data_IF_806646588392
#
_entry.id   IF_806646588392
#
_cell.length_a   1.000
_cell.length_b   1.000
_cell.length_c   1.000
_cell.angle_alpha   90.00
_cell.angle_beta   90.00
_cell.angle_gamma   90.00
#
_symmetry.space_group_name_H-M   'P 1'
#
loop_
_entity.id
_entity.type
_entity.pdbx_description
1 polymer ?
#
# COMPACT_ATOMS: atom_id res chain seq x y z
N UNK A 1 28.05 5.29 23.12
CA UNK A 1 28.74 6.37 24.19
C UNK A 1 30.74 6.04 24.71
N UNK A 2 31.25 6.59 24.26
CA UNK A 2 32.37 6.81 24.95
C UNK A 2 32.61 7.10 25.95
N UNK A 3 32.44 6.68 27.15
CA UNK A 3 32.26 7.75 28.43
C UNK A 3 34.29 7.52 28.77
N UNK A 4 34.88 8.41 29.30
CA UNK A 4 36.19 8.69 30.07
C UNK A 4 36.38 7.63 30.69
N UNK A 5 36.77 6.88 30.12
CA UNK A 5 37.67 5.80 31.07
C UNK A 5 36.48 4.78 31.79
N UNK A 6 35.38 4.03 31.44
CA UNK A 6 34.57 3.49 32.09
C UNK A 6 34.60 2.51 31.51
N UNK A 7 34.25 0.71 32.22
CA UNK A 7 34.29 -0.26 31.56
C UNK A 7 32.91 -0.31 30.42
N UNK A 8 33.09 -0.92 28.90
CA UNK A 8 31.53 -1.29 28.68
C UNK A 8 30.43 -1.62 29.35
N UNK A 9 29.55 -0.81 29.53
CA UNK A 9 27.82 -1.41 30.54
C UNK A 9 27.03 -2.37 28.93
N UNK A 10 26.63 -3.47 29.63
CA UNK A 10 25.93 -4.41 28.37
C UNK A 10 24.70 -3.51 29.05
N UNK A 11 24.05 -3.21 28.26
CA UNK A 11 22.59 -2.96 28.25
C UNK A 11 21.82 -3.89 27.68
N UNK A 12 20.24 -4.02 27.68
CA UNK A 12 19.42 -4.48 26.91
C UNK A 12 18.58 -3.54 25.97
N UNK A 13 18.30 -3.94 25.15
CA UNK A 13 17.62 -2.94 24.07
C UNK A 13 16.24 -2.93 24.67
N UNK A 14 15.59 -3.83 25.36
CA UNK A 14 14.41 -2.67 26.05
C UNK A 14 14.50 -2.28 27.33
N UNK A 15 15.61 -1.76 27.70
CA UNK A 15 15.64 -0.98 28.34
C UNK A 15 15.71 0.82 27.82
N UNK A 16 16.06 0.22 26.76
CA UNK A 16 15.81 1.73 26.05
C UNK A 16 14.49 2.40 25.54
N UNK A 17 13.58 1.33 25.49
CA UNK A 17 11.90 1.23 25.10
C UNK A 17 11.43 2.68 26.17
N UNK A 18 10.92 3.80 25.11
CA UNK A 18 10.19 4.66 25.00
C UNK A 18 11.06 5.61 25.67
N UNK A 19 12.39 5.61 25.07
CA UNK A 19 13.28 7.13 25.23
C UNK A 19 13.33 7.42 23.77
N UNK A 20 13.25 9.04 23.86
CA UNK A 20 13.12 9.77 22.79
C UNK A 20 14.08 10.24 22.38
N UNK A 21 14.56 10.41 21.48
CA UNK A 21 15.46 11.10 20.56
C UNK A 21 14.82 12.18 19.69
N UNK A 22 16.06 13.38 19.19
CA UNK A 22 15.65 14.70 18.01
C UNK A 22 16.38 13.61 16.86
N UNK A 23 15.44 13.93 15.69
CA UNK A 23 15.62 13.23 14.46
C UNK A 23 16.84 14.35 14.03
N UNK A 24 18.27 13.22 13.47
CA UNK A 24 19.43 14.71 13.15
C UNK A 24 19.21 14.86 12.01
N UNK A 25 18.05 14.58 11.19
CA UNK A 25 18.05 15.07 9.34
C UNK A 25 16.81 16.23 9.83
N UNK A 26 16.07 15.97 10.61
CA UNK A 26 14.89 16.73 10.96
C UNK A 26 14.73 17.34 12.31
N UNK A 27 15.16 18.29 12.82
CA UNK A 27 15.48 18.66 14.13
C UNK A 27 13.70 19.05 15.14
N UNK A 28 12.52 19.06 13.58
CA UNK A 28 11.58 19.41 14.44
C UNK A 28 11.15 17.82 14.88
N UNK A 29 11.13 17.11 14.24
CA UNK A 29 11.02 15.43 14.52
C UNK A 29 11.70 15.07 15.97
N UNK A 30 10.70 14.31 16.55
CA UNK A 30 11.01 13.35 17.66
C UNK A 30 11.14 11.78 17.61
N UNK A 31 12.05 11.03 17.39
CA UNK A 31 11.63 9.95 17.64
C UNK A 31 11.31 9.10 18.92
N UNK A 32 11.08 7.89 19.32
CA UNK A 32 11.25 7.23 19.97
C UNK A 32 11.42 5.67 19.59
N UNK A 33 12.47 5.42 20.56
CA UNK A 33 13.46 3.70 20.89
C UNK A 33 12.17 2.93 21.06
N UNK A 34 11.93 1.60 20.09
CA UNK A 34 11.19 0.82 20.55
C UNK A 34 11.97 -0.60 20.11
N UNK A 35 11.21 -1.45 20.47
CA UNK A 35 11.71 -3.00 20.02
C UNK A 35 11.08 -3.24 18.96
N UNK A 36 11.47 -4.47 18.38
CA UNK A 36 11.11 -5.24 16.87
C UNK A 36 11.54 -6.78 16.84
N UNK A 37 11.60 -7.55 16.45
CA UNK A 37 11.80 -9.09 16.77
C UNK A 37 12.01 -9.16 15.41
N UNK A 38 12.09 -8.39 14.65
CA UNK A 38 13.33 -7.92 13.26
C UNK A 38 14.35 -7.89 13.06
N UNK A 39 14.79 -7.36 14.84
CA UNK A 39 16.18 -6.90 14.75
C UNK A 39 17.29 -7.93 15.21
N UNK A 40 18.36 -8.24 14.81
CA UNK A 40 18.81 -9.67 15.15
C UNK A 40 20.32 -9.09 16.21
N UNK A 41 20.90 -9.60 17.10
CA UNK A 41 22.02 -9.63 17.47
C UNK A 41 23.35 -10.07 16.41
N UNK A 42 22.94 -10.48 15.62
CA UNK A 42 23.53 -11.44 14.07
C UNK A 42 24.28 -10.60 13.50
N UNK A 43 24.03 -9.06 13.25
CA UNK A 43 23.95 -8.44 11.99
C UNK A 43 23.22 -7.05 12.80
N UNK A 44 24.78 -5.94 12.58
CA UNK A 44 24.90 -4.48 12.45
C UNK A 44 25.40 -4.27 14.11
N UNK A 45 24.23 -3.27 14.28
CA UNK A 45 24.68 -2.73 15.75
C UNK A 45 23.88 -3.18 16.72
N UNK A 46 22.47 -3.61 16.53
CA UNK A 46 21.20 -4.17 17.25
C UNK A 46 20.36 -2.70 17.22
N UNK A 47 20.80 -1.70 16.57
CA UNK A 47 19.82 -0.83 16.53
C UNK A 47 19.84 -0.48 14.92
N UNK A 48 18.28 -0.23 14.59
CA UNK A 48 17.77 -0.35 13.37
C UNK A 48 16.89 0.73 13.18
N UNK A 49 17.46 2.14 12.50
CA UNK A 49 16.15 2.72 11.89
C UNK A 49 14.75 2.63 11.39
N UNK A 50 13.45 2.89 12.13
CA UNK A 50 12.43 1.97 11.59
C UNK A 50 11.94 3.47 10.65
N UNK A 51 11.31 3.15 9.17
CA UNK A 51 10.57 3.82 8.52
C UNK A 51 9.65 3.12 7.64
N UNK A 52 8.28 3.05 8.59
CA UNK A 52 6.82 2.84 8.46
C UNK A 52 6.43 2.41 7.23
N UNK A 53 6.91 3.77 6.39
CA UNK A 53 6.45 4.04 4.63
C UNK A 53 7.09 3.60 3.60
N UNK A 54 8.21 2.59 3.91
CA UNK A 54 9.21 2.15 3.52
C UNK A 54 9.82 0.54 3.54
N UNK A 55 9.25 0.09 4.83
CA UNK A 55 9.12 -1.48 5.25
C UNK A 55 8.70 -2.16 5.67
N UNK A 56 8.28 -3.38 5.05
CA UNK A 56 6.65 -4.25 5.42
C UNK A 56 7.26 -4.69 7.28
N UNK A 57 8.60 -5.02 7.81
CA UNK A 57 8.56 -4.89 9.02
C UNK A 57 8.61 -4.01 10.19
N UNK A 58 9.37 -3.05 9.11
CA UNK A 58 9.03 -1.73 9.89
C UNK A 58 7.18 -0.91 9.78
N UNK A 59 6.72 -1.19 9.30
CA UNK A 59 5.65 -0.60 9.18
C UNK A 59 4.32 -1.61 10.26
N UNK A 60 4.74 -2.89 10.53
CA UNK A 60 4.33 -3.92 11.38
C UNK A 60 4.33 -3.60 12.65
N UNK A 61 5.81 -3.29 12.85
CA UNK A 61 6.38 -2.74 13.96
C UNK A 61 5.65 -1.26 14.51
N UNK A 62 5.46 -0.44 13.81
CA UNK A 62 5.21 0.43 13.95
C UNK A 62 3.55 0.69 14.28
N UNK A 63 2.56 -0.37 13.53
CA UNK A 63 1.22 -0.45 13.84
C UNK A 63 1.02 -1.09 15.46
N UNK A 64 2.03 -1.56 15.92
CA UNK A 64 2.08 -1.84 17.69
C UNK A 64 2.11 -0.80 18.72
N UNK A 65 3.44 -0.09 17.63
CA UNK A 65 3.61 1.29 18.89
C UNK A 65 3.41 2.14 18.42
N UNK A 66 2.29 2.45 17.62
CA UNK A 66 1.94 3.65 17.44
C UNK A 66 2.61 4.83 16.79
N UNK A 67 3.87 4.23 15.90
CA UNK A 67 4.71 5.11 15.30
C UNK A 67 3.93 5.70 14.36
N UNK A 68 4.09 7.00 14.07
CA UNK A 68 3.38 7.73 12.95
C UNK A 68 3.94 7.57 11.48
N UNK A 69 2.87 7.35 10.29
CA UNK A 69 3.62 6.69 8.78
C UNK A 69 3.81 8.11 8.31
N UNK A 70 5.37 8.19 8.08
CA UNK A 70 5.59 9.47 6.98
C UNK A 70 6.20 8.57 6.27
N UNK A 71 5.71 9.49 4.75
CA UNK A 71 5.49 9.25 3.44
C UNK A 71 6.29 10.04 2.43
N UNK A 72 7.83 10.54 2.62
CA UNK A 72 8.62 11.72 2.62
C UNK A 72 8.96 11.35 0.42
N UNK A 73 8.60 10.07 0.28
CA UNK A 73 8.70 10.14 -0.74
C UNK A 73 7.78 10.07 -2.33
N UNK A 74 7.43 10.61 -3.16
CA UNK A 74 6.59 10.37 -4.25
C UNK A 74 6.00 9.39 -4.88
N UNK A 75 5.28 9.56 -6.36
CA UNK A 75 5.31 8.45 -6.92
C UNK A 75 6.08 8.48 -8.23
N UNK A 76 7.25 9.38 -8.31
CA UNK A 76 8.00 9.11 -9.29
C UNK A 76 9.89 8.73 -7.94
N UNK A 77 9.71 8.74 -6.83
CA UNK A 77 10.82 8.53 -5.99
C UNK A 77 11.74 9.58 -5.68
N UNK A 78 10.87 10.59 -5.81
CA UNK A 78 11.62 12.25 -5.45
C UNK A 78 10.98 12.64 -3.37
N UNK A 79 11.97 13.07 -3.25
CA UNK A 79 11.54 13.60 -1.62
C UNK A 79 10.69 14.72 -1.88
N UNK A 80 9.41 14.43 -0.99
CA UNK A 80 8.46 15.48 -0.98
C UNK A 80 9.11 16.47 0.34
N UNK A 81 8.60 17.81 0.46
CA UNK A 81 8.67 18.40 1.60
C UNK A 81 8.21 17.88 3.21
N UNK A 82 7.65 16.79 3.25
CA UNK A 82 8.22 15.38 4.35
C UNK A 82 9.55 15.44 4.57
N UNK A 83 10.58 15.44 3.91
CA UNK A 83 12.34 14.95 3.81
C UNK A 83 12.88 16.12 4.51
N UNK A 84 12.06 17.41 3.96
CA UNK A 84 12.67 18.28 4.96
C UNK A 84 13.77 19.06 4.19
N UNK A 85 14.86 19.35 4.54
CA UNK A 85 16.00 20.04 3.78
C UNK A 85 16.72 19.11 2.44
N UNK A 86 16.16 17.88 2.24
CA UNK A 86 15.78 17.21 1.26
C UNK A 86 15.31 16.77 0.24
N UNK A 87 14.17 18.23 0.26
CA UNK A 87 13.35 18.01 -0.66
C UNK A 87 13.40 18.34 -2.08
N UNK A 88 12.88 17.30 -3.50
CA UNK A 88 13.30 17.56 -4.93
C UNK A 88 13.96 17.09 -4.86
N UNK A 89 15.08 15.80 -4.45
CA UNK A 89 15.92 14.87 -4.31
C UNK A 89 15.65 13.80 -5.11
N UNK A 90 16.21 13.23 -6.09
CA UNK A 90 15.43 11.78 -6.11
C UNK A 90 16.25 10.80 -4.98
N UNK A 91 15.62 9.80 -4.73
CA UNK A 91 15.99 9.05 -3.62
C UNK A 91 17.56 8.26 -3.48
N UNK A 92 17.99 8.44 -4.98
CA UNK A 92 19.60 7.78 -5.05
C UNK A 92 20.46 8.82 -4.75
N UNK A 93 19.90 9.91 -5.51
CA UNK A 93 20.86 11.34 -5.34
C UNK A 93 20.77 11.78 -3.92
N UNK A 94 19.91 11.05 -3.17
CA UNK A 94 19.61 11.98 -1.91
C UNK A 94 20.57 11.24 -1.00
N UNK A 95 21.11 9.94 -0.76
CA UNK A 95 21.75 8.99 0.24
C UNK A 95 23.25 9.72 0.24
N UNK A 96 23.83 9.93 -1.15
CA UNK A 96 25.46 11.03 -0.57
C UNK A 96 25.45 12.02 -0.35
N UNK A 97 23.99 12.67 -0.07
CA UNK A 97 23.67 14.13 -0.28
C UNK A 97 23.60 14.06 1.36
N UNK A 98 22.66 13.01 2.25
CA UNK A 98 22.73 12.71 3.46
C UNK A 98 23.44 12.50 4.50
N UNK A 99 24.31 11.46 4.14
CA UNK A 99 25.53 11.17 4.52
C UNK A 99 26.39 12.37 5.03
N UNK A 100 26.46 13.17 3.86
CA UNK A 100 27.23 14.39 4.22
C UNK A 100 26.88 15.22 5.34
N UNK A 101 25.95 15.55 5.05
CA UNK A 101 24.78 16.42 5.58
C UNK A 101 25.22 15.84 7.39
N UNK A 102 24.77 14.25 7.20
CA UNK A 102 25.07 13.70 9.05
C UNK A 102 26.97 14.39 9.16
N UNK A 103 27.19 13.86 8.48
CA UNK A 103 29.34 14.05 8.85
C UNK A 103 29.08 15.59 8.55
N UNK A 104 29.16 16.64 8.11
CA UNK A 104 29.15 17.87 9.07
C UNK A 104 28.94 18.55 9.78
N UNK A 105 27.66 17.45 10.73
CA UNK A 105 27.17 18.12 11.82
C UNK A 105 27.52 17.20 13.20
N UNK A 106 28.46 15.99 12.60
CA UNK A 106 29.20 15.19 14.01
C UNK A 106 27.72 14.18 14.47
N UNK A 107 27.41 14.07 13.68
CA UNK A 107 25.82 12.88 13.59
C UNK A 107 26.29 11.34 13.56
N UNK A 108 27.09 11.74 12.23
CA UNK A 108 27.55 10.17 11.46
C UNK A 108 28.41 9.88 12.28
N UNK A 109 28.23 8.65 13.01
CA UNK A 109 28.85 7.81 13.87
C UNK A 109 30.12 6.72 13.02
N UNK A 110 29.48 6.32 12.27
CA UNK A 110 30.25 5.39 11.05
C UNK A 110 29.28 5.17 9.59
N UNK A 111 30.84 4.78 8.62
CA UNK A 111 29.77 4.48 7.22
C UNK A 111 30.50 3.47 7.22
N UNK A 112 29.82 2.65 6.88
CA UNK A 112 30.34 1.19 5.74
C UNK A 112 29.71 0.56 4.79
N UNK A 113 30.40 0.23 3.56
CA UNK A 113 29.51 -0.61 2.68
C UNK A 113 29.30 -1.84 2.69
N UNK A 114 28.43 -2.62 2.45
CA UNK A 114 27.82 -3.88 2.34
C UNK A 114 26.94 -4.75 1.50
N UNK A 115 27.67 -5.93 0.97
CA UNK A 115 26.71 -6.38 -0.05
C UNK A 115 25.97 -7.36 0.41
N UNK A 116 24.65 -7.02 0.20
CA UNK A 116 23.73 -7.70 0.12
C UNK A 116 22.80 -8.01 -1.17
N UNK A 117 21.72 -8.97 -1.30
CA UNK A 117 20.49 -9.18 -2.27
C UNK A 117 19.97 -7.97 -1.60
N UNK A 118 19.14 -7.43 -2.76
CA UNK A 118 18.26 -6.54 -2.96
C UNK A 118 17.36 -6.61 -4.01
N UNK A 119 16.09 -6.26 -3.75
CA UNK A 119 14.58 -6.64 -5.06
C UNK A 119 15.08 -5.50 -5.87
N UNK A 120 14.64 -6.53 -7.20
CA UNK A 120 14.74 -5.62 -8.43
C UNK A 120 13.61 -6.09 -8.95
N UNK A 121 13.13 -5.29 -10.11
CA UNK A 121 12.32 -4.94 -10.90
C UNK A 121 12.21 -6.18 -11.98
N UNK A 122 11.18 -7.06 -12.21
CA UNK A 122 11.03 -8.27 -13.16
C UNK A 122 11.70 -7.64 -14.77
N UNK A 123 10.63 -6.53 -15.17
CA UNK A 123 10.87 -6.22 -15.86
C UNK A 123 11.82 -5.22 -16.72
N UNK A 124 12.32 -4.28 -15.67
CA UNK A 124 13.06 -3.31 -16.14
C UNK A 124 14.98 -3.84 -15.51
N UNK A 125 14.49 -4.60 -14.29
CA UNK A 125 16.11 -5.37 -13.78
C UNK A 125 16.67 -3.89 -12.82
N UNK A 126 15.89 -2.72 -12.67
CA UNK A 126 16.20 -1.96 -11.41
C UNK A 126 15.80 -1.75 -10.75
N UNK A 127 16.61 -1.79 -9.63
CA UNK A 127 16.00 -1.56 -8.02
C UNK A 127 14.97 -0.86 -7.79
N UNK A 128 14.46 -1.43 -6.79
CA UNK A 128 13.15 -1.38 -6.40
C UNK A 128 13.27 -0.30 -5.20
N UNK A 129 12.09 0.67 -4.98
CA UNK A 129 11.81 0.97 -3.15
C UNK A 129 10.64 0.39 -2.63
N UNK A 130 10.47 0.50 -1.56
CA UNK A 130 9.25 0.21 -1.00
C UNK A 130 8.89 1.61 -0.37
N UNK A 131 7.04 1.79 -0.88
CA UNK A 131 6.53 2.62 -0.55
C UNK A 131 5.34 2.56 0.06
N UNK A 132 4.55 2.73 0.94
CA UNK A 132 3.49 3.08 1.67
C UNK A 132 2.57 3.63 0.65
N UNK A 133 1.52 2.84 0.17
CA UNK A 133 0.62 3.95 -0.94
C UNK A 133 -0.75 3.59 -0.36
N UNK A 134 -1.78 4.09 -0.39
CA UNK A 134 -3.43 3.77 -0.30
C UNK A 134 -3.53 3.05 -1.51
N UNK A 135 -4.47 1.90 -1.14
CA UNK A 135 -4.88 1.02 -2.08
C UNK A 135 -5.93 0.49 -1.42
N UNK A 136 -6.78 -0.13 -2.39
CA UNK A 136 -8.08 -0.77 -2.32
C UNK A 136 -8.21 -2.14 -2.21
N UNK A 137 -8.97 -2.91 -0.97
CA UNK A 137 -9.04 -3.83 -0.44
C UNK A 137 -10.45 -4.70 -0.02
N UNK A 138 -10.31 -6.02 -0.68
CA UNK A 138 -11.67 -6.68 -0.49
C UNK A 138 -11.03 -7.37 1.07
N UNK A 139 -11.65 -6.93 2.34
CA UNK A 139 -11.72 -7.91 3.60
C UNK A 139 -11.93 -9.26 3.53
N UNK A 140 -10.86 -10.18 3.54
CA UNK A 140 -11.67 -11.20 4.23
C UNK A 140 -12.29 -11.64 4.93
N UNK A 141 -11.95 -10.96 6.24
CA UNK A 141 -13.03 -11.31 7.39
C UNK A 141 -14.36 -10.45 7.46
N UNK A 142 -14.13 -9.30 6.81
CA UNK A 142 -15.86 -8.59 6.62
C UNK A 142 -16.74 -9.21 6.14
N UNK A 143 -18.29 -9.37 6.76
CA UNK A 143 -19.36 -10.11 6.65
C UNK A 143 -18.44 -11.66 6.48
N UNK A 144 -18.16 -11.96 6.86
CA UNK A 144 -18.05 -13.44 7.00
C UNK A 144 -16.88 -14.26 5.57
N UNK A 145 -16.35 -13.25 4.66
CA UNK A 145 -15.37 -14.50 3.29
C UNK A 145 -14.74 -15.13 3.70
N UNK A 146 -14.22 -14.98 4.26
CA UNK A 146 -12.94 -16.01 4.87
C UNK A 146 -13.89 -17.26 5.35
N UNK A 147 -14.87 -17.37 6.07
CA UNK A 147 -15.68 -18.17 6.74
C UNK A 147 -16.70 -18.69 4.89
N UNK A 148 -17.34 -17.75 4.79
CA UNK A 148 -18.21 -18.56 3.86
C UNK A 148 -17.84 -19.26 2.70
N UNK A 149 -16.44 -18.75 2.00
CA UNK A 149 -16.02 -19.17 0.87
C UNK A 149 -15.93 -20.59 0.84
N UNK A 150 -14.93 -21.51 1.95
CA UNK A 150 -14.46 -22.87 2.40
C UNK A 150 -15.92 -23.67 2.33
N UNK A 151 -16.74 -22.94 3.36
CA UNK A 151 -18.41 -23.36 3.29
C UNK A 151 -18.84 -24.21 1.99
N UNK A 152 -18.55 -23.10 0.76
CA UNK A 152 -19.33 -23.44 -0.62
C UNK A 152 -18.51 -24.26 -1.20
N UNK A 153 -17.19 -24.25 -1.34
CA UNK A 153 -16.03 -25.20 -1.78
C UNK A 153 -16.60 -26.68 -1.08
N UNK A 154 -16.87 -26.43 -0.06
CA UNK A 154 -16.71 -28.34 0.44
C UNK A 154 -18.13 -28.41 0.19
N UNK A 155 -19.41 -27.66 0.13
CA UNK A 155 -20.54 -28.05 -0.36
C UNK A 155 -21.03 -27.47 -1.58
N UNK A 156 -20.65 -27.13 -2.44
CA UNK A 156 -21.90 -26.43 -3.54
C UNK A 156 -20.51 -27.04 -4.95
N UNK A 157 -19.35 -27.68 -4.52
CA UNK A 157 -18.57 -27.78 -5.60
C UNK A 157 -17.68 -29.16 -5.80
N UNK A 158 -18.20 -29.89 -6.51
CA UNK A 158 -17.45 -31.15 -7.07
C UNK A 158 -15.73 -30.96 -7.51
N UNK A 159 -15.00 -32.12 -7.06
CA UNK A 159 -13.85 -31.60 -6.91
C UNK A 159 -12.94 -32.97 -7.97
N UNK A 160 -12.60 -32.80 -9.34
CA UNK A 160 -12.29 -33.86 -9.86
C UNK A 160 -10.22 -33.35 -9.96
N UNK A 161 -9.70 -33.53 -9.41
CA UNK A 161 -9.21 -34.71 -8.76
C UNK A 161 -10.27 -34.17 -7.17
N UNK A 162 -10.36 -35.05 -6.35
CA UNK A 162 -11.13 -34.57 -4.74
C UNK A 162 -9.84 -33.97 -3.89
N UNK A 163 -8.47 -34.36 -4.29
CA UNK A 163 -7.57 -33.51 -3.30
C UNK A 163 -7.68 -31.98 -3.78
N UNK A 164 -8.01 -31.76 -4.49
CA UNK A 164 -7.95 -30.14 -5.24
C UNK A 164 -8.79 -29.12 -4.11
N UNK A 165 -9.70 -29.79 -3.45
CA UNK A 165 -10.72 -28.87 -2.26
C UNK A 165 -9.55 -29.07 -1.49
N UNK A 166 -8.54 -29.57 -1.13
CA UNK A 166 -7.66 -29.36 0.01
C UNK A 166 -6.57 -28.15 -0.29
N UNK A 167 -6.32 -28.08 -0.90
CA UNK A 167 -5.12 -27.18 -2.13
C UNK A 167 -6.14 -25.43 -1.65
N UNK A 168 -7.32 -25.65 -2.61
CA UNK A 168 -8.13 -24.33 -2.55
C UNK A 168 -8.23 -24.10 -1.33
N UNK A 169 -8.81 -25.09 -0.01
CA UNK A 169 -9.76 -24.55 1.18
C UNK A 169 -7.99 -23.54 1.81
N UNK A 170 -7.18 -24.37 1.92
CA UNK A 170 -6.10 -23.86 2.66
C UNK A 170 -5.48 -22.34 1.97
N UNK A 171 -5.44 -22.30 0.81
CA UNK A 171 -5.22 -21.27 0.08
C UNK A 171 -6.03 -19.76 0.82
N UNK A 172 -7.60 -20.34 0.66
CA UNK A 172 -8.58 -19.46 1.01
C UNK A 172 -8.19 -19.04 2.75
N UNK A 173 -8.43 -20.04 3.33
CA UNK A 173 -8.47 -19.98 4.75
C UNK A 173 -7.01 -19.28 5.24
N UNK A 174 -6.31 -18.88 4.55
CA UNK A 174 -4.56 -18.25 4.98
C UNK A 174 -5.13 -16.79 4.41
N UNK A 175 -5.75 -17.00 3.22
CA UNK A 175 -5.57 -15.53 2.21
C UNK A 175 -5.26 -14.01 3.28
N UNK A 176 -4.21 -13.13 2.83
CA UNK A 176 -4.60 -11.58 3.34
C UNK A 176 -5.56 -11.34 2.75
N UNK A 177 -6.30 -9.94 3.26
CA UNK A 177 -7.18 -9.05 2.47
C UNK A 177 -6.73 -9.53 1.28
N UNK A 178 -7.56 -9.15 0.04
CA UNK A 178 -7.09 -8.99 -1.44
C UNK A 178 -6.77 -7.47 -2.04
N UNK A 179 -5.58 -7.05 -2.12
CA UNK A 179 -5.25 -5.86 -2.76
C UNK A 179 -6.37 -5.93 -4.19
N UNK A 180 -6.79 -5.07 -4.60
CA UNK A 180 -7.21 -5.19 -6.03
C UNK A 180 -7.34 -3.88 -6.86
N UNK A 181 -6.39 -3.12 -6.08
CA UNK A 181 -5.86 -1.95 -7.30
C UNK A 181 -4.84 -2.22 -7.49
N UNK A 182 -4.61 -1.68 -9.03
CA UNK A 182 -3.34 -1.63 -9.85
C UNK A 182 -3.03 -0.51 -10.56
N UNK A 183 -1.90 0.05 -10.40
CA UNK A 183 -1.27 1.67 -11.19
C UNK A 183 -0.21 0.68 -12.53
N UNK A 184 -1.58 0.45 -13.34
CA UNK A 184 -0.93 -0.04 -14.83
C UNK A 184 -2.30 0.45 -15.68
N UNK A 185 -1.68 0.93 -16.71
CA UNK A 185 -2.03 1.56 -18.28
C UNK A 185 -2.90 0.92 -18.75
N UNK A 186 -3.61 -0.35 -18.65
CA UNK A 186 -4.18 -1.20 -19.07
C UNK A 186 -5.18 -2.12 -18.36
N UNK A 187 -6.44 -1.57 -18.21
CA UNK A 187 -7.36 -2.94 -17.34
C UNK A 187 -8.62 -1.99 -17.43
N UNK A 188 -9.50 -2.22 -16.66
CA UNK A 188 -11.04 -1.95 -15.67
C UNK A 188 -10.53 -1.13 -14.83
N UNK A 189 -10.72 0.45 -14.75
CA UNK A 189 -10.63 1.20 -13.94
C UNK A 189 -11.64 0.51 -12.66
N UNK A 190 -11.14 1.51 -11.47
CA UNK A 190 -12.29 1.14 -10.55
C UNK A 190 -13.35 2.59 -10.29
N UNK A 191 -14.41 1.76 -10.12
CA UNK A 191 -15.51 2.96 -10.64
C UNK A 191 -15.92 3.98 -9.25
N UNK A 192 -14.70 4.62 -8.35
CA UNK A 192 -15.12 5.32 -7.40
C UNK A 192 -14.30 6.56 -7.84
N UNK A 193 -14.83 7.73 -6.89
CA UNK A 193 -14.39 8.96 -6.74
C UNK A 193 -14.06 9.55 -5.17
N UNK A 194 -12.73 10.80 -5.24
CA UNK A 194 -12.38 10.88 -4.24
C UNK A 194 -13.14 12.61 -3.98
N UNK A 195 -13.32 12.60 -3.36
CA UNK A 195 -13.58 14.37 -3.04
C UNK A 195 -12.02 15.39 -2.86
N UNK A 196 -12.33 15.95 -3.51
CA UNK A 196 -10.92 17.24 -3.90
C UNK A 196 -10.74 17.99 -2.87
N UNK A 197 -11.69 18.32 -1.95
CA UNK A 197 -11.91 19.16 -0.89
C UNK A 197 -11.38 18.63 0.26
N UNK A 198 -11.50 17.25 0.78
CA UNK A 198 -11.13 16.41 1.84
C UNK A 198 -10.97 14.56 1.65
N UNK A 199 -10.31 14.37 0.48
CA UNK A 199 -10.03 13.25 0.01
C UNK A 199 -11.07 11.79 0.47
N UNK A 200 -12.27 12.36 1.16
CA UNK A 200 -13.23 10.92 1.44
C UNK A 200 -13.55 10.27 0.31
N UNK A 201 -13.81 9.01 -0.09
CA UNK A 201 -14.50 8.58 -1.58
C UNK A 201 -16.05 8.93 -1.29
N UNK A 202 -16.31 8.39 -2.49
CA UNK A 202 -17.69 9.10 -3.09
C UNK A 202 -17.91 7.66 -3.70
N UNK A 203 -18.72 6.68 -3.09
CA UNK A 203 -19.16 5.50 -3.89
C UNK A 203 -20.48 5.37 -3.60
N UNK A 204 -21.51 5.80 -4.67
CA UNK A 204 -22.94 5.43 -4.01
C UNK A 204 -23.74 4.52 -5.41
N UNK A 205 -25.05 4.08 -5.42
CA UNK A 205 -25.91 3.75 -6.68
C UNK A 205 -26.30 4.67 -7.61
N UNK A 206 -25.96 5.89 -7.55
CA UNK A 206 -26.46 7.28 -8.14
C UNK A 206 -24.79 7.01 -8.77
N UNK A 207 -23.73 7.14 -8.38
CA UNK A 207 -22.41 7.24 -9.10
C UNK A 207 -21.82 6.06 -10.09
N UNK A 208 -22.20 4.41 -9.02
CA UNK A 208 -22.25 3.57 -9.67
C UNK A 208 -22.84 3.66 -10.77
N UNK A 209 -24.29 3.61 -11.02
CA UNK A 209 -25.48 3.73 -12.47
C UNK A 209 -25.30 4.63 -13.56
N UNK A 210 -24.33 5.79 -12.85
CA UNK A 210 -23.89 6.73 -14.04
C UNK A 210 -22.83 6.52 -14.88
N UNK A 211 -22.03 5.91 -13.81
CA UNK A 211 -20.55 4.92 -14.69
C UNK A 211 -20.88 3.85 -15.74
N UNK A 212 -21.96 2.85 -15.21
CA UNK A 212 -22.48 1.99 -16.04
C UNK A 212 -22.96 2.53 -17.30
N UNK A 213 -24.00 3.50 -17.13
CA UNK A 213 -24.06 4.17 -18.75
C UNK A 213 -22.97 4.99 -19.32
N UNK A 214 -22.14 5.62 -19.26
CA UNK A 214 -21.36 5.94 -19.48
C UNK A 214 -20.48 4.81 -20.20
N UNK A 215 -20.11 3.93 -19.54
CA UNK A 215 -19.77 2.58 -19.88
C UNK A 215 -19.89 1.90 -20.78
N UNK A 216 -21.41 1.44 -21.14
CA UNK A 216 -22.34 1.20 -22.11
C UNK A 216 -22.19 1.89 -23.39
N UNK A 217 -22.24 3.40 -23.21
CA UNK A 217 -22.05 4.25 -23.98
C UNK A 217 -20.87 4.46 -24.64
N UNK A 218 -19.93 4.56 -24.44
CA UNK A 218 -18.67 5.07 -24.99
C UNK A 218 -17.07 4.16 -24.61
N UNK A 219 -17.96 2.87 -23.74
CA UNK A 219 -16.36 1.93 -23.64
C UNK A 219 -15.70 2.95 -22.00
N UNK A 220 -15.03 1.70 -21.26
CA UNK A 220 -14.34 1.83 -20.09
C UNK A 220 -12.97 3.07 -20.28
N UNK A 221 -12.77 3.24 -21.29
CA UNK A 221 -11.57 4.74 -21.86
C UNK A 221 -12.42 5.89 -21.47
N UNK A 222 -13.63 5.84 -21.51
CA UNK A 222 -14.19 6.91 -21.05
C UNK A 222 -14.12 7.96 -20.14
N UNK A 223 -13.83 6.52 -18.84
CA UNK A 223 -13.78 6.80 -17.31
C UNK A 223 -12.11 8.20 -16.89
N UNK A 224 -10.90 8.02 -18.45
CA UNK A 224 -9.80 8.80 -18.04
C UNK A 224 -9.72 9.84 -19.57
N UNK A 225 -11.05 10.20 -20.09
CA UNK A 225 -11.22 11.41 -21.14
C UNK A 225 -12.47 12.24 -20.86
N UNK A 226 -12.94 11.44 -20.06
CA UNK A 226 -14.53 12.55 -19.24
C UNK A 226 -14.33 12.98 -18.34
N UNK A 227 -14.56 14.37 -17.99
CA UNK A 227 -14.87 15.07 -17.05
C UNK A 227 -16.38 14.52 -15.92
N UNK A 228 -16.34 14.05 -14.62
CA UNK A 228 -17.17 13.78 -13.92
C UNK A 228 -18.38 14.52 -13.97
N UNK A 229 -18.14 15.91 -14.23
CA UNK A 229 -19.46 16.68 -14.64
C UNK A 229 -20.08 16.54 -15.84
N UNK A 230 -19.57 15.70 -16.43
CA UNK A 230 -20.74 15.21 -18.29
C UNK A 230 -21.72 14.57 -18.26
N UNK A 231 -20.99 13.19 -17.20
CA UNK A 231 -22.23 11.88 -16.61
C UNK A 231 -22.79 11.94 -15.38
N UNK A 232 -22.18 12.54 -13.90
CA UNK A 232 -22.36 12.28 -12.79
C UNK A 232 -23.70 13.30 -12.90
N UNK A 233 -24.80 12.71 -12.29
CA UNK A 233 -25.76 13.52 -12.09
C UNK A 233 -26.10 14.47 -11.46
N UNK A 234 -26.40 15.74 -11.15
CA UNK A 234 -26.77 17.12 -10.55
C UNK A 234 -26.87 16.71 -9.14
N UNK A 235 -26.53 17.20 -8.30
CA UNK A 235 -26.23 17.11 -7.20
C UNK A 235 -25.65 15.86 -6.45
N UNK A 236 -25.15 14.98 -6.85
CA UNK A 236 -24.17 14.30 -6.31
C UNK A 236 -23.06 15.22 -5.93
N UNK A 237 -22.79 15.03 -4.36
CA UNK A 237 -21.90 15.55 -3.99
C UNK A 237 -21.16 14.45 -2.77
N UNK A 238 -19.87 15.32 -2.18
CA UNK A 238 -19.62 14.14 -1.15
C UNK A 238 -20.34 14.63 0.55
N UNK A 239 -20.43 13.09 1.02
CA UNK A 239 -21.69 13.14 1.86
C UNK A 239 -20.61 13.64 3.30
N UNK A 240 -19.24 13.95 3.38
CA UNK A 240 -18.32 14.51 4.69
C UNK A 240 -18.94 15.55 4.77
N UNK A 241 -18.23 16.19 3.78
CA UNK A 241 -17.92 18.10 3.17
C UNK A 241 -18.74 18.53 2.74
N UNK A 242 -19.97 17.98 1.38
CA UNK A 242 -20.90 18.98 0.66
C UNK A 242 -19.99 19.02 -0.23
N UNK A 243 -19.09 18.88 -0.78
CA UNK A 243 -18.14 19.29 -2.07
C UNK A 243 -19.08 18.37 -2.90
N UNK A 244 -19.02 19.28 -4.28
CA UNK A 244 -19.30 18.74 -5.36
C UNK A 244 -17.89 18.68 -6.67
N UNK A 245 -17.31 18.57 -6.44
CA UNK A 245 -15.76 18.74 -6.85
C UNK A 245 -15.42 17.07 -6.68
N UNK A 246 -15.18 15.80 -7.92
CA UNK A 246 -15.05 14.82 -7.54
C UNK A 246 -13.76 14.45 -8.64
N UNK A 247 -13.17 13.79 -8.36
CA UNK A 247 -11.73 13.30 -8.74
C UNK A 247 -12.03 11.63 -8.76
N UNK A 248 -11.97 11.30 -10.05
CA UNK A 248 -12.37 10.16 -10.49
C UNK A 248 -11.12 9.41 -10.10
N UNK A 249 -11.13 8.32 -9.69
CA UNK A 249 -9.65 6.72 -9.13
C UNK A 249 -9.21 6.52 -11.05
N UNK A 250 -7.96 6.96 -10.33
CA UNK A 250 -7.29 5.96 -11.75
C UNK A 250 -6.56 4.74 -11.26
N UNK A 251 -6.39 4.10 -10.54
CA UNK A 251 -6.32 2.73 -9.99
C UNK A 251 -6.83 1.77 -11.15
N UNK A 252 -6.67 0.81 -11.48
CA UNK A 252 -7.16 -0.31 -12.34
C UNK A 252 -7.44 -1.37 -11.05
N UNK A 253 -8.75 -2.17 -11.81
CA UNK A 253 -8.92 -3.65 -11.03
C UNK A 253 -8.01 -4.48 -11.25
N UNK A 254 -7.64 -5.17 -10.34
CA UNK A 254 -6.62 -6.37 -10.09
C UNK A 254 -7.38 -7.06 -11.52
N UNK A 255 -6.63 -8.14 -12.53
CA UNK A 255 -7.30 -8.89 -13.61
C UNK A 255 -7.91 -10.42 -12.92
N UNK A 256 -7.16 -10.88 -11.52
CA UNK A 256 -8.45 -11.79 -10.73
C UNK A 256 -9.96 -11.40 -10.93
N UNK A 257 -9.91 -9.84 -10.13
CA UNK A 257 -11.40 -9.62 -10.02
C UNK A 257 -11.74 -9.10 -11.71
N UNK A 258 -11.50 -9.01 -12.80
CA UNK A 258 -12.35 -9.11 -14.11
C UNK A 258 -12.63 -11.05 -14.15
N UNK A 259 -11.77 -11.54 -13.83
CA UNK A 259 -11.65 -13.41 -14.49
C UNK A 259 -12.91 -13.83 -13.26
N UNK A 260 -12.86 -13.36 -12.07
CA UNK A 260 -13.81 -13.18 -11.00
C UNK A 260 -14.99 -13.22 -11.60
N UNK A 261 -15.17 -12.29 -12.14
CA UNK A 261 -16.36 -11.56 -12.40
C UNK A 261 -16.98 -11.91 -13.82
N UNK A 262 -16.70 -13.06 -14.49
CA UNK A 262 -16.57 -13.70 -15.75
C UNK A 262 -18.18 -14.76 -15.98
N UNK A 263 -18.31 -15.69 -14.97
CA UNK A 263 -19.60 -16.12 -14.85
C UNK A 263 -20.86 -14.67 -15.05
N UNK A 264 -20.76 -13.35 -14.63
CA UNK A 264 -21.96 -12.62 -14.82
C UNK A 264 -21.81 -11.96 -16.16
N UNK A 265 -20.53 -11.44 -16.55
CA UNK A 265 -20.05 -10.67 -17.53
C UNK A 265 -20.08 -11.57 -18.65
N UNK A 266 -19.87 -12.40 -18.60
CA UNK A 266 -20.09 -13.38 -20.16
C UNK A 266 -21.44 -14.44 -20.01
N UNK A 267 -21.76 -15.09 -19.02
CA UNK A 267 -22.68 -16.29 -19.08
C UNK A 267 -23.81 -15.75 -18.66
N UNK A 268 -24.16 -15.05 -17.93
CA UNK A 268 -25.46 -14.64 -17.73
C UNK A 268 -26.09 -13.69 -18.75
N UNK A 269 -25.21 -12.96 -19.45
CA UNK A 269 -25.43 -11.89 -20.99
C UNK A 269 -25.37 -12.88 -22.10
N UNK A 270 -25.01 -13.95 -22.23
CA UNK A 270 -25.25 -14.54 -23.20
C UNK A 270 -25.89 -15.71 -23.12
N UNK A 271 -26.46 -15.98 -22.46
CA UNK A 271 -27.79 -16.69 -22.21
C UNK A 271 -29.34 -16.78 -22.84
N UNK A 272 -29.26 -15.10 -22.84
CA UNK A 272 -30.32 -14.22 -24.11
C UNK A 272 -30.00 -14.84 -25.74
N UNK A 273 -28.41 -15.91 -26.20
CA UNK A 273 -27.71 -15.86 -27.01
C UNK A 273 -27.70 -17.56 -27.13
N UNK A 274 -28.28 -18.72 -26.17
CA UNK A 274 -28.25 -20.04 -26.53
C UNK A 274 -27.38 -21.20 -26.29
N UNK A 275 -26.15 -20.42 -25.26
CA UNK A 275 -25.55 -21.33 -24.89
C UNK A 275 -25.65 -21.89 -23.27
N UNK A 276 -26.73 -22.67 -22.96
CA UNK A 276 -26.97 -23.52 -21.64
C UNK A 276 -25.57 -24.47 -21.20
N UNK A 277 -24.70 -24.55 -20.36
CA UNK A 277 -23.57 -24.75 -19.94
C UNK A 277 -24.57 -25.49 -18.92
#
# INVERSE_FOLDING_TARGET
>A
MRGEGGEPVALKGREFTGLTYTCPVRQDLKGTIIYGDHVTLDSGTGAVHTAPGHGQDDYLVALEFDVPLLRPVDDNGVLTDEAGPFAGLDVDEANPVIIEWLRERGTLVAQKEILHSYPHCWRCHEPVIFRATDQWFVSMDKHSLRENAPKALDNDVEWIPAWASNRIGSMVADRPDWCISRQRSWGVPIPVFKCAKCGSTVANEQTFDAVIDLFYREGADAWFTREPSEYLPRGVKCETCGCTELTPEKDLLDVWWASGVSHTSVLKHREAGGLRF
#
